data_IF_930787946109
#
_entry.id   IF_930787946109
#
_cell.length_a   1.000
_cell.length_b   1.000
_cell.length_c   1.000
_cell.angle_alpha   90.00
_cell.angle_beta   90.00
_cell.angle_gamma   90.00
#
_symmetry.space_group_name_H-M   'P 1'
#
loop_
_entity.id
_entity.type
_entity.pdbx_description
1 polymer ?
#
# COMPACT_ATOMS: atom_id res chain seq x y z
N UNK A 1 13.83 -15.38 -9.06
CA UNK A 1 14.16 -14.60 -7.59
C UNK A 1 13.31 -14.00 -7.20
N UNK A 2 12.43 -14.23 -6.15
CA UNK A 2 11.46 -13.15 -5.60
C UNK A 2 11.28 -14.05 -4.19
N UNK A 3 12.38 -14.54 -3.26
CA UNK A 3 11.76 -15.02 -2.11
C UNK A 3 11.14 -13.34 -1.35
N UNK A 4 11.57 -12.84 -1.26
CA UNK A 4 10.71 -11.51 -0.99
C UNK A 4 9.07 -11.27 -1.55
N UNK A 5 9.40 -12.42 -2.57
CA UNK A 5 7.80 -11.50 -3.16
C UNK A 5 8.27 -10.49 -4.72
N UNK A 6 7.37 -9.98 -5.63
CA UNK A 6 7.22 -8.96 -6.83
C UNK A 6 6.69 -7.56 -6.53
N UNK A 7 6.20 -8.22 -5.21
CA UNK A 7 5.66 -6.61 -4.82
C UNK A 7 6.13 -5.95 -3.81
N UNK A 8 5.86 -4.64 -3.59
CA UNK A 8 6.56 -3.45 -2.25
C UNK A 8 6.22 -4.42 -0.35
N UNK A 9 7.30 -5.08 0.07
CA UNK A 9 7.03 -5.92 1.28
C UNK A 9 7.21 -4.97 2.32
N UNK A 10 6.28 -5.03 3.67
CA UNK A 10 6.87 -4.50 4.87
C UNK A 10 7.78 -5.10 5.56
N UNK A 11 9.13 -4.26 5.24
CA UNK A 11 10.31 -4.78 6.26
C UNK A 11 10.45 -5.69 7.20
N UNK A 12 9.29 -5.05 8.41
CA UNK A 12 9.15 -5.90 9.50
C UNK A 12 8.14 -7.15 9.39
N UNK A 13 7.37 -7.41 8.72
CA UNK A 13 7.25 -8.77 8.14
C UNK A 13 8.44 -9.60 7.70
N UNK A 14 9.54 -9.30 7.24
CA UNK A 14 10.85 -9.91 6.18
C UNK A 14 11.13 -10.88 7.58
N UNK A 15 11.61 -9.99 8.83
CA UNK A 15 12.38 -10.16 10.13
C UNK A 15 12.11 -11.40 10.49
N UNK A 16 10.54 -11.61 11.05
CA UNK A 16 9.93 -12.97 11.42
C UNK A 16 10.38 -14.24 10.77
N UNK A 17 10.01 -14.11 8.98
CA UNK A 17 10.46 -14.97 8.08
C UNK A 17 11.85 -15.26 7.53
N UNK A 18 12.92 -14.22 8.21
CA UNK A 18 13.86 -14.54 7.86
C UNK A 18 14.72 -16.09 9.10
N UNK A 19 13.87 -15.57 10.13
CA UNK A 19 13.96 -16.37 11.17
C UNK A 19 13.34 -17.78 11.14
N UNK A 20 12.18 -17.42 10.38
CA UNK A 20 11.44 -18.82 10.40
C UNK A 20 12.31 -19.97 9.16
N UNK A 21 12.39 -19.40 8.03
CA UNK A 21 12.20 -20.08 6.78
C UNK A 21 14.47 -20.34 6.76
N UNK A 22 15.09 -19.25 7.21
CA UNK A 22 16.37 -19.31 7.37
C UNK A 22 17.27 -19.55 9.15
N UNK A 23 16.80 -19.56 9.79
CA UNK A 23 16.82 -19.50 11.55
C UNK A 23 18.01 -18.41 11.54
N UNK A 24 18.31 -16.98 10.37
CA UNK A 24 18.65 -15.88 10.65
C UNK A 24 18.01 -14.90 11.22
N UNK A 25 18.55 -14.58 12.61
CA UNK A 25 17.52 -13.06 12.72
C UNK A 25 18.41 -12.04 12.37
N UNK A 26 18.35 -11.18 11.30
CA UNK A 26 18.25 -10.20 10.82
C UNK A 26 17.72 -8.97 11.40
N UNK A 27 18.56 -7.77 12.10
CA UNK A 27 17.94 -6.24 12.12
C UNK A 27 17.22 -5.96 10.81
N UNK A 28 16.51 -4.83 11.09
CA UNK A 28 15.59 -4.43 10.13
C UNK A 28 16.84 -3.33 9.62
N UNK A 29 17.96 -3.01 9.60
CA UNK A 29 18.69 -2.16 9.41
C UNK A 29 19.94 -3.19 8.24
N UNK A 30 20.04 -4.03 8.50
CA UNK A 30 20.57 -5.10 7.38
C UNK A 30 19.70 -5.38 6.31
N UNK A 31 18.18 -5.66 6.72
CA UNK A 31 17.41 -6.00 5.37
C UNK A 31 17.29 -4.63 4.21
N UNK A 32 17.71 -3.56 5.02
CA UNK A 32 17.37 -2.20 4.15
C UNK A 32 18.42 -1.82 3.56
N UNK A 33 19.87 -2.53 3.80
CA UNK A 33 21.15 -2.69 3.16
C UNK A 33 20.84 -3.55 2.22
N UNK A 34 20.59 -4.37 2.09
CA UNK A 34 20.98 -5.90 1.11
C UNK A 34 19.34 -6.01 0.08
N UNK A 35 18.10 -5.44 0.26
CA UNK A 35 17.06 -5.37 -0.35
C UNK A 35 17.62 -4.66 -1.77
N UNK A 36 18.17 -4.08 -1.91
CA UNK A 36 18.58 -3.20 -3.00
C UNK A 36 19.54 -3.38 -3.46
N UNK A 37 20.72 -4.37 -3.46
CA UNK A 37 21.51 -5.35 -3.77
C UNK A 37 20.59 -5.84 -4.77
N UNK A 38 19.61 -7.17 -4.13
CA UNK A 38 18.65 -7.79 -4.79
C UNK A 38 17.79 -7.10 -6.00
N UNK A 39 17.84 -6.06 -6.28
CA UNK A 39 17.37 -5.47 -7.27
C UNK A 39 15.93 -4.84 -6.61
N UNK A 40 15.10 -4.53 -5.00
CA UNK A 40 14.59 -4.06 -5.24
C UNK A 40 14.54 -2.64 -4.87
N UNK A 41 13.65 -1.63 -5.05
CA UNK A 41 13.55 -0.53 -5.24
C UNK A 41 12.47 0.09 -3.63
N UNK A 42 13.06 1.22 -3.11
CA UNK A 42 12.51 1.75 -1.73
C UNK A 42 10.97 3.14 -2.61
N UNK A 43 10.13 2.25 -2.77
CA UNK A 43 9.07 3.46 -3.08
C UNK A 43 8.76 4.16 -1.95
N UNK A 44 8.65 5.70 -1.77
CA UNK A 44 8.44 7.03 -1.18
C UNK A 44 7.23 6.88 -1.51
N UNK A 45 5.97 6.35 -0.90
CA UNK A 45 4.12 7.16 -0.80
C UNK A 45 4.08 8.26 0.03
N UNK A 46 3.92 9.11 -0.06
CA UNK A 46 3.01 10.61 0.50
C UNK A 46 1.71 9.55 0.83
N UNK A 47 1.83 9.53 2.27
CA UNK A 47 0.77 9.38 3.12
C UNK A 47 -0.28 9.61 2.47
N UNK A 48 -0.45 11.15 2.23
CA UNK A 48 -1.19 12.15 1.16
C UNK A 48 -0.75 13.04 0.83
N UNK A 49 -2.22 13.58 -0.35
CA UNK A 49 -1.61 14.44 -1.42
C UNK A 49 -2.58 15.52 -0.72
N UNK A 50 -3.24 15.43 0.45
CA UNK A 50 -3.76 16.97 0.97
C UNK A 50 -3.58 17.94 1.02
N UNK A 51 -2.35 18.37 1.34
CA UNK A 51 -1.59 19.78 0.59
C UNK A 51 -1.75 19.95 0.04
N UNK A 52 -1.53 19.39 -1.67
CA UNK A 52 -1.16 19.37 -2.81
C UNK A 52 -2.39 19.54 -3.62
N UNK A 53 -3.68 19.25 -3.05
CA UNK A 53 -5.23 18.73 -3.88
C UNK A 53 -5.77 20.21 -4.39
N UNK A 54 -6.58 20.49 -5.34
CA UNK A 54 -6.84 21.16 -5.91
C UNK A 54 -8.64 20.86 -4.72
N UNK A 55 -8.58 22.00 -3.89
CA UNK A 55 -10.03 21.72 -2.91
C UNK A 55 -11.24 21.76 -4.00
N UNK A 56 -11.23 22.37 -4.75
CA UNK A 56 -12.79 22.57 -5.79
C UNK A 56 -12.76 21.22 -6.44
N UNK A 57 -11.23 20.68 -7.48
CA UNK A 57 -11.45 19.77 -8.02
C UNK A 57 -12.19 18.16 -6.95
N UNK A 58 -11.17 18.36 -5.65
CA UNK A 58 -11.53 17.67 -4.81
C UNK A 58 -12.96 16.94 -4.46
N UNK A 59 -13.66 18.34 -4.15
CA UNK A 59 -14.99 18.66 -3.92
C UNK A 59 -15.57 17.97 -4.84
N UNK A 60 -15.59 18.36 -6.07
CA UNK A 60 -16.53 17.04 -7.54
C UNK A 60 -16.39 16.07 -7.17
N UNK A 61 -15.05 15.51 -7.48
CA UNK A 61 -14.99 13.86 -7.32
C UNK A 61 -15.80 13.62 -6.21
N UNK A 62 -15.82 14.01 -4.98
CA UNK A 62 -16.17 13.76 -3.54
C UNK A 62 -18.14 13.51 -3.70
N UNK A 63 -18.48 14.47 -4.60
CA UNK A 63 -20.09 14.44 -5.25
C UNK A 63 -19.96 13.20 -5.93
N UNK A 64 -19.42 13.23 -7.33
CA UNK A 64 -19.30 12.22 -7.68
C UNK A 64 -19.31 10.89 -7.47
N UNK A 65 -18.13 10.24 -6.53
CA UNK A 65 -18.26 9.33 -5.73
C UNK A 65 -19.20 8.93 -4.30
N UNK A 66 -19.83 9.63 -4.26
CA UNK A 66 -21.04 9.80 -3.32
C UNK A 66 -22.45 9.67 -4.05
N UNK A 67 -22.17 9.06 -5.18
CA UNK A 67 -23.87 8.91 -6.11
C UNK A 67 -23.66 7.28 -6.63
N UNK A 68 -22.06 6.73 -6.35
CA UNK A 68 -21.76 5.73 -7.18
C UNK A 68 -22.36 4.34 -6.13
N UNK A 69 -22.22 4.25 -5.03
CA UNK A 69 -23.10 3.57 -4.11
C UNK A 69 -24.37 3.36 -4.45
N UNK A 70 -25.13 4.41 -4.38
CA UNK A 70 -26.02 4.15 -5.36
C UNK A 70 -26.85 3.45 -6.43
N UNK A 71 -25.90 3.72 -7.50
CA UNK A 71 -25.87 3.80 -9.22
C UNK A 71 -25.38 2.11 -8.78
N UNK A 72 -25.08 1.20 -7.70
CA UNK A 72 -24.36 -0.06 -7.80
C UNK A 72 -25.39 -0.74 -7.15
N UNK A 73 -25.79 -0.43 -5.92
CA UNK A 73 -27.60 -0.64 -5.73
C UNK A 73 -28.54 -1.29 -6.53
N UNK A 74 -28.86 0.13 -7.14
CA UNK A 74 -29.76 0.00 -8.33
C UNK A 74 -29.30 -1.36 -9.87
N UNK A 75 -27.61 -1.47 -9.99
CA UNK A 75 -27.33 -2.48 -10.71
C UNK A 75 -27.23 -1.70 -12.12
N UNK A 76 -26.93 -0.14 -12.39
CA UNK A 76 -26.45 0.58 -13.20
C UNK A 76 -24.83 0.37 -13.44
N UNK A 77 -24.25 0.05 -12.61
CA UNK A 77 -22.85 0.34 -12.63
C UNK A 77 -22.24 -0.54 -11.53
N UNK A 78 -21.16 -1.36 -11.70
CA UNK A 78 -20.01 -2.09 -11.08
C UNK A 78 -19.10 -1.24 -10.46
N UNK A 79 -18.99 -0.79 -8.68
CA UNK A 79 -18.40 -0.30 -8.06
C UNK A 79 -16.93 -0.87 -7.33
N UNK A 80 -16.14 -0.54 -8.24
CA UNK A 80 -14.32 -1.26 -7.50
C UNK A 80 -13.79 -0.10 -6.82
N UNK A 81 -13.18 -0.81 -5.10
CA UNK A 81 -12.56 0.46 -4.94
C UNK A 81 -11.07 -0.40 -5.31
N UNK A 82 -10.11 0.62 -5.61
CA UNK A 82 -8.53 0.15 -5.92
C UNK A 82 -7.51 1.06 -4.82
N UNK A 83 -8.33 0.85 -3.74
CA UNK A 83 -7.35 1.23 -3.00
C UNK A 83 -6.69 -0.14 -1.61
N UNK A 84 -7.58 -1.15 -2.21
CA UNK A 84 -6.73 -2.90 -1.92
C UNK A 84 -5.35 -2.28 -2.33
N UNK A 85 -5.10 -1.80 -3.14
CA UNK A 85 -3.48 -1.30 -4.24
C UNK A 85 -2.04 -0.76 -2.97
N UNK A 86 -1.84 -1.52 -1.90
CA UNK A 86 -0.53 -1.80 -1.88
C UNK A 86 0.52 -1.00 -1.94
N UNK A 87 -0.16 0.25 -1.31
CA UNK A 87 1.58 1.13 -0.95
C UNK A 87 1.60 1.96 0.71
N UNK A 88 2.60 1.93 1.31
CA UNK A 88 2.46 1.99 2.77
C UNK A 88 3.85 1.63 3.05
N UNK A 89 4.84 2.66 3.89
CA UNK A 89 5.79 1.99 5.10
C UNK A 89 5.26 2.33 6.15
N UNK A 90 3.58 2.44 6.59
CA UNK A 90 2.95 1.90 7.83
C UNK A 90 1.93 0.99 6.97
N UNK A 91 1.27 -0.18 7.81
CA UNK A 91 0.32 -0.92 7.84
C UNK A 91 -0.85 0.07 7.57
N UNK A 92 -1.65 -0.46 6.87
CA UNK A 92 -3.02 0.10 6.79
C UNK A 92 -3.53 -0.16 8.04
N UNK A 93 -3.78 0.58 8.96
CA UNK A 93 -4.71 0.35 10.09
C UNK A 93 -5.98 0.61 9.44
N UNK A 94 -7.33 -0.44 9.78
CA UNK A 94 -8.30 -0.74 9.51
C UNK A 94 -8.72 0.42 10.03
N UNK A 95 -10.02 1.02 8.95
CA UNK A 95 -11.05 1.89 9.53
C UNK A 95 -11.77 1.49 10.45
N UNK A 96 -11.69 2.11 11.20
CA UNK A 96 -13.03 2.38 12.25
C UNK A 96 -13.60 3.27 12.07
#
# INVERSE_FOLDING_TARGET
>A
MAWVGTCCQQLRRLVPRCLHEFSVRLPLSTLRRLLPQAGYSWKRTRRSLKAQRDPAAFAACQQQLAALPQAEQRGEVAVYYADEVRFARQAPVPYA
#
